data_IF_844687836018
#
_entry.id   IF_844687836018
#
_cell.length_a   1.000
_cell.length_b   1.000
_cell.length_c   1.000
_cell.angle_alpha   90.00
_cell.angle_beta   90.00
_cell.angle_gamma   90.00
#
_symmetry.space_group_name_H-M   'P 1'
#
loop_
_entity.id
_entity.type
_entity.pdbx_description
1 polymer ?
#
# COMPACT_ATOMS: atom_id res chain seq x y z
N UNK A 1 -11.47 25.49 22.62
CA UNK A 1 -10.53 24.24 22.46
C UNK A 1 -10.77 23.43 23.80
N UNK A 2 -10.29 22.50 23.57
CA UNK A 2 -10.33 21.47 24.96
C UNK A 2 -9.22 21.54 25.58
N UNK A 3 -8.72 21.72 26.91
CA UNK A 3 -7.95 22.15 28.30
C UNK A 3 -6.70 21.48 28.08
N UNK A 4 -6.84 19.74 27.62
CA UNK A 4 -5.96 19.20 27.11
C UNK A 4 -4.75 20.05 26.01
N UNK A 5 -5.66 20.53 25.37
CA UNK A 5 -4.86 20.99 23.92
C UNK A 5 -4.10 22.16 24.14
N UNK A 6 -4.86 23.15 24.84
CA UNK A 6 -4.18 24.23 25.48
C UNK A 6 -2.81 23.94 26.59
N UNK A 7 -2.90 23.03 27.30
CA UNK A 7 -1.57 22.32 27.60
C UNK A 7 -0.64 21.65 27.56
N UNK A 8 -1.05 20.83 26.06
CA UNK A 8 0.24 20.58 25.05
C UNK A 8 0.92 21.77 24.77
N UNK A 9 -0.24 22.48 24.11
CA UNK A 9 0.45 23.76 23.29
C UNK A 9 1.36 24.57 24.13
N UNK A 10 1.01 24.66 25.60
CA UNK A 10 1.94 25.69 26.28
C UNK A 10 2.98 24.76 26.61
N UNK A 11 3.18 23.72 26.91
CA UNK A 11 4.57 22.91 26.97
C UNK A 11 5.61 23.22 25.54
N UNK A 12 4.79 22.99 24.18
CA UNK A 12 5.27 23.10 23.38
C UNK A 12 6.32 24.67 23.25
N UNK A 13 5.23 25.48 23.46
CA UNK A 13 5.94 27.13 23.66
C UNK A 13 6.84 27.13 24.65
N UNK A 14 7.38 26.69 25.45
CA UNK A 14 7.54 27.57 26.71
C UNK A 14 8.92 26.33 26.67
N UNK A 15 9.27 25.95 25.94
CA UNK A 15 10.16 24.75 26.02
C UNK A 15 11.07 25.50 25.15
N UNK A 16 12.77 25.79 25.22
CA UNK A 16 13.54 26.20 24.37
C UNK A 16 13.77 24.74 23.72
N UNK A 17 14.74 25.02 22.30
CA UNK A 17 15.30 24.17 21.30
C UNK A 17 16.54 23.54 21.90
N UNK A 18 16.45 22.21 22.50
CA UNK A 18 18.05 21.50 22.82
C UNK A 18 18.85 21.05 21.76
N UNK A 19 19.98 21.09 21.85
CA UNK A 19 20.85 20.76 21.04
C UNK A 19 20.73 19.43 20.57
N UNK A 20 20.56 18.85 19.73
CA UNK A 20 20.83 17.43 19.65
C UNK A 20 22.34 17.25 19.62
N UNK A 21 23.76 17.76 19.58
CA UNK A 21 24.74 17.42 20.04
C UNK A 21 25.35 17.53 21.51
N UNK A 22 24.55 17.61 22.22
CA UNK A 22 25.00 17.90 23.64
C UNK A 22 25.10 16.51 24.11
N UNK A 23 25.88 17.12 25.08
CA UNK A 23 26.29 15.47 25.69
C UNK A 23 25.50 15.03 26.49
N UNK A 24 25.06 14.06 27.18
CA UNK A 24 23.54 13.52 27.62
C UNK A 24 23.95 13.08 28.77
N UNK A 25 25.06 12.01 28.85
CA UNK A 25 25.61 11.59 30.17
C UNK A 25 26.82 11.95 30.56
N UNK A 26 26.44 12.23 31.98
CA UNK A 26 27.40 13.03 33.09
C UNK A 26 28.58 12.09 33.14
N UNK A 27 28.86 10.92 33.21
CA UNK A 27 29.93 9.68 33.91
C UNK A 27 30.44 9.57 32.51
N UNK A 28 30.63 10.61 31.65
CA UNK A 28 32.02 10.53 30.48
C UNK A 28 32.41 9.37 29.08
N UNK A 29 30.90 9.08 29.23
CA UNK A 29 30.94 8.24 27.65
C UNK A 29 30.08 9.23 26.59
N UNK A 30 29.82 10.32 26.74
CA UNK A 30 30.37 11.10 25.40
C UNK A 30 29.41 11.21 24.39
N UNK A 31 27.90 10.28 24.47
CA UNK A 31 26.79 10.02 23.80
C UNK A 31 26.10 11.15 24.08
N UNK A 32 25.38 11.94 22.86
CA UNK A 32 24.97 12.88 22.50
C UNK A 32 23.12 12.55 22.32
N UNK A 33 22.39 13.40 22.14
CA UNK A 33 20.68 12.98 21.88
C UNK A 33 20.88 12.82 20.65
N UNK A 34 21.47 12.93 19.55
CA UNK A 34 21.01 13.01 18.33
C UNK A 34 21.78 11.38 18.18
N UNK A 35 22.72 10.44 19.55
CA UNK A 35 23.00 9.24 19.18
C UNK A 35 22.00 8.04 19.62
N UNK A 36 20.57 8.82 19.91
CA UNK A 36 19.87 8.41 21.16
C UNK A 36 18.34 8.07 20.32
N UNK A 37 18.44 9.29 19.32
CA UNK A 37 17.50 9.13 18.22
C UNK A 37 17.46 7.57 17.10
N UNK A 38 16.49 6.90 17.12
CA UNK A 38 16.56 6.16 16.49
C UNK A 38 15.97 6.66 15.05
N UNK A 39 15.93 6.07 14.01
CA UNK A 39 15.26 5.97 12.68
C UNK A 39 14.30 5.58 12.64
N UNK A 40 12.95 6.27 12.24
CA UNK A 40 11.70 5.20 11.97
C UNK A 40 11.77 4.72 11.02
N UNK A 41 12.18 4.77 10.29
CA UNK A 41 12.48 4.06 8.76
C UNK A 41 12.88 2.73 8.74
N UNK A 42 11.88 2.00 8.42
CA UNK A 42 11.83 0.87 8.01
C UNK A 42 13.39 -0.01 7.58
N UNK A 43 13.75 -0.68 8.37
CA UNK A 43 15.44 -1.39 8.55
C UNK A 43 15.12 -1.77 6.99
N UNK A 44 16.09 -2.16 6.67
CA UNK A 44 17.12 -2.66 5.57
C UNK A 44 16.68 -4.00 4.80
N UNK A 45 16.33 -4.58 5.22
CA UNK A 45 16.28 -6.15 5.38
C UNK A 45 14.46 -6.15 4.95
N UNK A 46 13.69 -5.53 5.61
CA UNK A 46 12.46 -5.15 5.76
C UNK A 46 11.97 -4.35 4.34
N UNK A 47 12.78 -3.25 4.34
CA UNK A 47 12.41 -2.84 2.91
C UNK A 47 12.84 -4.08 1.78
N UNK A 48 13.86 -4.81 1.62
CA UNK A 48 14.07 -5.78 0.29
C UNK A 48 13.36 -6.84 0.22
N UNK A 49 13.00 -6.99 1.81
CA UNK A 49 11.69 -8.21 1.56
C UNK A 49 10.46 -7.48 0.84
N UNK A 50 9.42 -6.57 1.26
CA UNK A 50 8.54 -5.56 0.79
C UNK A 50 8.95 -5.29 -0.72
N UNK A 51 10.33 -4.99 -1.35
CA UNK A 51 10.38 -4.73 -2.50
C UNK A 51 10.36 -6.35 -3.31
N UNK A 52 10.90 -7.14 -2.24
CA UNK A 52 10.55 -8.47 -3.53
C UNK A 52 9.68 -9.09 -3.49
N UNK A 53 8.37 -9.26 -2.32
CA UNK A 53 6.99 -9.43 -2.26
C UNK A 53 6.06 -8.70 -3.41
N UNK A 54 6.41 -7.21 -3.58
CA UNK A 54 5.85 -5.98 -4.35
C UNK A 54 6.14 -6.62 -5.98
N UNK A 55 7.44 -7.49 -6.05
CA UNK A 55 7.61 -8.08 -7.62
C UNK A 55 6.92 -9.34 -7.84
N UNK A 56 6.64 -9.74 -6.91
CA UNK A 56 6.31 -11.70 -6.95
C UNK A 56 4.76 -11.22 -6.94
N UNK A 57 4.40 -10.19 -6.26
CA UNK A 57 3.06 -9.64 -6.54
C UNK A 57 2.28 -9.04 -7.54
N UNK A 58 3.55 -8.42 -8.62
CA UNK A 58 3.08 -7.69 -9.55
C UNK A 58 3.49 -9.09 -10.73
N UNK A 59 4.12 -9.78 -10.55
CA UNK A 59 4.58 -10.85 -11.53
C UNK A 59 3.17 -12.07 -11.74
N UNK A 60 2.95 -12.07 -10.30
CA UNK A 60 1.48 -13.14 -10.18
C UNK A 60 0.25 -12.56 -10.80
N UNK A 61 -0.23 -10.89 -10.76
CA UNK A 61 -1.27 -10.28 -11.14
C UNK A 61 -0.86 -10.08 -12.78
N UNK A 62 0.21 -9.92 -13.45
CA UNK A 62 0.27 -9.79 -14.64
C UNK A 62 0.51 -11.21 -15.54
N UNK A 63 0.97 -12.20 -15.12
CA UNK A 63 0.63 -13.73 -15.78
C UNK A 63 -1.02 -13.80 -15.10
N UNK A 64 -2.25 -13.38 -14.31
CA UNK A 64 -3.37 -13.62 -14.01
C UNK A 64 -4.47 -13.06 -15.03
N UNK A 65 -3.44 -11.53 -15.30
CA UNK A 65 -4.38 -10.86 -16.36
C UNK A 65 -4.17 -11.37 -17.73
N UNK A 66 -3.15 -12.31 -18.45
CA UNK A 66 -3.03 -12.65 -19.28
C UNK A 66 -3.69 -13.66 -20.13
N UNK A 67 -4.04 -14.43 -18.53
CA UNK A 67 -5.75 -15.97 -18.54
C UNK A 67 -6.93 -15.15 -19.09
N UNK A 68 -6.80 -13.48 -18.62
CA UNK A 68 -8.37 -12.99 -19.31
C UNK A 68 -8.54 -12.96 -20.89
N UNK A 69 -9.83 -12.63 -21.08
CA UNK A 69 -10.01 -12.52 -22.65
C UNK A 69 -10.14 -10.72 -22.29
N UNK A 70 -9.20 -10.22 -23.78
CA UNK A 70 -8.92 -9.23 -23.98
C UNK A 70 -10.72 -8.07 -23.69
N UNK A 71 -11.62 -8.51 -23.45
CA UNK A 71 -12.53 -7.64 -23.35
C UNK A 71 -12.41 -7.86 -21.96
N UNK A 72 -12.32 -9.19 -20.41
CA UNK A 72 -12.71 -8.87 -19.56
C UNK A 72 -10.97 -8.23 -18.98
N UNK A 73 -9.96 -8.25 -19.43
CA UNK A 73 -8.56 -7.76 -19.01
C UNK A 73 -8.78 -6.25 -19.14
N UNK A 74 -9.54 -5.27 -20.23
CA UNK A 74 -9.90 -3.73 -20.32
C UNK A 74 -11.17 -3.51 -19.18
N UNK A 75 -11.75 -4.64 -19.17
CA UNK A 75 -13.07 -3.72 -18.14
C UNK A 75 -12.18 -4.17 -16.76
N UNK A 76 -11.08 -4.93 -16.41
CA UNK A 76 -10.54 -4.93 -14.98
C UNK A 76 -9.52 -3.73 -14.97
N UNK A 77 -9.07 -3.24 -16.15
CA UNK A 77 -8.01 -2.78 -16.08
C UNK A 77 -8.55 -0.95 -16.19
N UNK A 78 -9.47 -1.09 -16.78
CA UNK A 78 -10.41 0.75 -16.82
C UNK A 78 -10.99 0.71 -15.20
N UNK A 79 -11.37 -0.49 -14.42
CA UNK A 79 -12.30 0.01 -13.08
C UNK A 79 -11.50 -0.18 -12.17
N UNK A 80 -10.07 -1.15 -12.24
CA UNK A 80 -9.43 -1.01 -11.17
C UNK A 80 -7.80 -0.76 -10.87
N UNK A 81 -7.45 -0.66 -12.21
CA UNK A 81 -6.15 -0.45 -12.37
C UNK A 81 -5.68 0.99 -12.81
N UNK A 82 -6.77 1.59 -13.27
CA UNK A 82 -6.17 3.25 -13.57
C UNK A 82 -6.99 4.46 -12.79
N UNK A 83 -7.08 4.06 -11.20
CA UNK A 83 -6.86 4.83 -10.31
C UNK A 83 -8.49 5.43 -10.17
N UNK A 84 -8.77 6.37 -11.36
CA UNK A 84 -10.34 6.79 -10.54
C UNK A 84 -11.17 5.92 -11.23
N UNK A 85 -11.46 4.58 -11.85
CA UNK A 85 -11.90 4.19 -12.37
C UNK A 85 -13.53 4.01 -13.31
N UNK A 86 -12.87 3.42 -13.90
CA UNK A 86 -14.85 3.67 -15.42
C UNK A 86 -15.61 3.32 -14.75
N UNK A 87 -16.98 4.20 -14.63
CA UNK A 87 -18.46 3.41 -15.10
C UNK A 87 -18.98 2.42 -15.74
N UNK A 88 -19.76 1.15 -15.25
CA UNK A 88 -20.41 0.55 -15.84
C UNK A 88 -21.23 0.97 -16.82
N UNK A 89 -21.52 1.99 -16.92
CA UNK A 89 -22.17 2.73 -18.04
C UNK A 89 -21.23 3.47 -19.22
N UNK A 90 -20.04 4.33 -19.04
CA UNK A 90 -19.33 4.24 -19.74
C UNK A 90 -18.19 3.44 -20.51
N UNK A 91 -18.63 2.05 -19.87
CA UNK A 91 -17.86 0.96 -20.48
C UNK A 91 -18.42 0.25 -21.04
N UNK A 92 -19.94 0.52 -20.56
CA UNK A 92 -20.83 -0.33 -21.47
C UNK A 92 -21.43 -0.01 -22.87
N UNK A 93 -21.00 1.56 -23.27
CA UNK A 93 -21.11 2.39 -24.48
C UNK A 93 -19.53 2.38 -25.20
N UNK A 94 -18.44 2.37 -24.44
CA UNK A 94 -17.23 1.94 -25.15
C UNK A 94 -17.26 0.48 -25.83
N UNK A 95 -18.01 -0.43 -25.09
CA UNK A 95 -17.40 -1.61 -25.73
C UNK A 95 -19.07 -2.34 -26.65
N UNK A 96 -19.72 -1.35 -26.34
CA UNK A 96 -21.09 -1.49 -27.32
C UNK A 96 -22.23 -2.84 -26.80
N UNK A 97 -22.32 -3.17 -25.11
CA UNK A 97 -22.73 -3.85 -24.38
C UNK A 97 -23.27 -3.13 -23.28
N UNK A 98 -24.63 -3.71 -22.69
CA UNK A 98 -25.87 -3.22 -21.92
C UNK A 98 -24.57 -2.82 -20.20
N UNK A 99 -25.37 -2.53 -19.40
CA UNK A 99 -24.47 -2.25 -18.04
C UNK A 99 -24.64 -3.63 -17.43
N UNK A 100 -25.34 -4.27 -17.44
CA UNK A 100 -25.74 -5.54 -16.78
C UNK A 100 -24.55 -6.70 -17.49
N UNK A 101 -24.27 -6.72 -18.91
CA UNK A 101 -23.08 -7.66 -19.33
C UNK A 101 -21.84 -6.59 -18.85
N UNK A 102 -21.56 -5.70 -18.86
CA UNK A 102 -20.33 -4.96 -18.13
C UNK A 102 -20.43 -6.11 -16.82
N UNK A 103 -21.13 -6.01 -16.00
CA UNK A 103 -21.00 -6.50 -15.07
C UNK A 103 -20.77 -8.00 -14.46
N UNK A 104 -21.93 -8.99 -15.18
CA UNK A 104 -21.56 -10.50 -15.60
C UNK A 104 -20.00 -10.09 -16.13
N UNK A 105 -19.45 -9.33 -17.09
CA UNK A 105 -18.33 -10.14 -17.58
C UNK A 105 -17.11 -9.45 -16.62
N UNK A 106 -17.17 -8.63 -15.43
CA UNK A 106 -16.47 -8.14 -14.38
C UNK A 106 -16.30 -9.52 -13.67
N UNK A 107 -17.90 -9.76 -13.07
CA UNK A 107 -17.97 -11.08 -12.10
C UNK A 107 -17.33 -12.06 -12.37
N UNK A 108 -16.77 -12.50 -13.83
CA UNK A 108 -16.27 -13.85 -14.29
C UNK A 108 -14.58 -13.48 -14.45
N UNK A 109 -14.46 -12.21 -14.75
CA UNK A 109 -13.10 -11.59 -14.44
C UNK A 109 -12.55 -11.77 -13.23
N UNK A 110 -13.21 -11.40 -12.29
CA UNK A 110 -12.86 -11.13 -10.83
C UNK A 110 -12.23 -12.76 -10.29
N UNK A 111 -13.52 -13.58 -10.60
CA UNK A 111 -13.80 -15.54 -10.55
C UNK A 111 -12.50 -15.68 -11.36
N UNK A 112 -11.67 -15.34 -12.42
CA UNK A 112 -10.55 -16.16 -12.98
C UNK A 112 -9.74 -15.51 -12.12
N UNK A 113 -9.04 -14.40 -12.04
CA UNK A 113 -8.24 -13.80 -11.37
C UNK A 113 -7.63 -14.20 -10.04
N UNK A 114 -9.41 -14.17 -8.95
CA UNK A 114 -9.03 -15.22 -8.05
C UNK A 114 -8.51 -16.60 -7.76
N UNK A 115 -8.84 -17.61 -9.07
CA UNK A 115 -8.69 -18.62 -9.21
C UNK A 115 -7.20 -18.82 -9.53
N UNK A 116 -7.00 -18.01 -10.44
CA UNK A 116 -5.36 -18.05 -11.21
C UNK A 116 -4.04 -17.56 -9.84
N UNK A 117 -4.80 -16.64 -9.62
CA UNK A 117 -3.62 -15.86 -8.46
C UNK A 117 -3.77 -17.02 -7.01
N UNK A 118 -5.19 -17.57 -6.87
CA UNK A 118 -5.33 -18.36 -5.60
C UNK A 118 -4.49 -19.92 -6.02
N UNK A 119 -4.67 -20.11 -6.91
CA UNK A 119 -3.81 -21.70 -7.59
C UNK A 119 -1.79 -21.04 -7.61
N UNK A 120 -1.38 -19.76 -7.65
CA UNK A 120 -0.04 -19.36 -7.45
C UNK A 120 0.29 -19.04 -5.81
N UNK A 121 -0.59 -18.91 -4.96
CA UNK A 121 -0.41 -18.55 -3.86
C UNK A 121 -0.32 -20.14 -2.99
N UNK A 122 1.06 -20.39 -2.42
CA UNK A 122 0.95 -21.81 -1.73
C UNK A 122 0.58 -21.38 0.33
N UNK A 123 0.45 -19.98 0.26
CA UNK A 123 0.21 -19.01 1.54
C UNK A 123 -1.02 -18.15 1.03
N UNK A 124 -1.24 -18.07 1.68
CA UNK A 124 -2.18 -16.74 1.83
C UNK A 124 -1.55 -15.40 2.18
N UNK A 125 -0.73 -16.04 3.50
CA UNK A 125 0.18 -14.95 4.11
C UNK A 125 0.68 -14.12 3.09
N UNK A 126 0.90 -14.66 1.87
CA UNK A 126 2.53 -14.01 1.20
C UNK A 126 1.90 -12.80 0.89
N UNK A 127 0.50 -13.11 0.47
CA UNK A 127 -0.49 -11.90 0.15
C UNK A 127 -0.44 -10.65 0.73
N UNK A 128 -0.35 -11.09 1.90
CA UNK A 128 -0.79 -10.04 3.25
C UNK A 128 0.36 -9.93 4.26
N UNK A 129 1.61 -10.05 4.26
CA UNK A 129 3.09 -9.90 4.41
C UNK A 129 3.57 -8.90 4.51
N UNK A 130 2.48 -7.73 5.30
CA UNK A 130 2.90 -5.99 4.60
C UNK A 130 2.11 -5.38 5.66
N UNK A 131 1.41 -5.71 7.17
CA UNK A 131 1.33 -5.02 7.91
C UNK A 131 1.91 -4.96 9.51
#
# INVERSE_FOLDING_TARGET
>A
MPLAEVAAMHQRLTAPDMSLSTPVDVTGGGTSLQDRIADERDDPELVTLKARDGRRRRQWLAAALNELSPRERLIIIARWLNGVGDTLDTLGRRLGVSKERVRQLESRALDKLRRVIGARIEQTADLFASA
#
